data_IF_802798090426
#
_entry.id   IF_802798090426
#
_cell.length_a   1.000
_cell.length_b   1.000
_cell.length_c   1.000
_cell.angle_alpha   90.00
_cell.angle_beta   90.00
_cell.angle_gamma   90.00
#
_symmetry.space_group_name_H-M   'P 1'
#
loop_
_entity.id
_entity.type
_entity.pdbx_description
1 polymer ?
#
# COMPACT_ATOMS: atom_id res chain seq x y z
N UNK A 1 82.12 -29.72 28.93
CA UNK A 1 80.89 -29.92 30.42
C UNK A 1 79.29 -29.15 30.04
N UNK A 2 78.62 -29.84 30.15
CA UNK A 2 77.32 -29.81 30.71
C UNK A 2 76.57 -28.61 29.81
N UNK A 3 75.73 -28.67 29.15
CA UNK A 3 74.68 -28.78 28.51
C UNK A 3 73.50 -28.49 29.33
N UNK A 4 72.61 -27.18 29.20
CA UNK A 4 71.47 -27.36 29.81
C UNK A 4 70.49 -26.81 28.43
N UNK A 5 69.63 -28.25 27.98
CA UNK A 5 68.36 -27.78 27.17
C UNK A 5 66.90 -27.23 28.00
N UNK A 6 66.61 -26.29 27.67
CA UNK A 6 65.31 -25.94 28.67
C UNK A 6 64.42 -26.27 27.63
N UNK A 7 63.97 -27.33 28.44
CA UNK A 7 62.58 -27.63 27.18
C UNK A 7 60.99 -26.62 27.49
N UNK A 8 60.79 -26.12 26.14
CA UNK A 8 59.97 -24.97 26.40
C UNK A 8 58.81 -26.30 26.18
N UNK A 9 57.95 -26.38 27.22
CA UNK A 9 56.47 -27.04 27.55
C UNK A 9 55.73 -26.28 26.62
N UNK A 10 55.30 -26.80 25.31
CA UNK A 10 54.26 -26.37 24.81
C UNK A 10 52.89 -26.38 25.87
N UNK A 11 52.44 -25.00 26.21
CA UNK A 11 51.11 -24.87 27.00
C UNK A 11 49.54 -25.25 25.73
N UNK A 12 49.12 -26.24 25.95
CA UNK A 12 47.90 -26.65 25.14
C UNK A 12 47.00 -26.23 25.48
N UNK A 13 46.87 -24.87 25.08
CA UNK A 13 45.41 -24.03 25.72
C UNK A 13 44.13 -24.98 25.57
N UNK A 14 43.41 -25.05 26.56
CA UNK A 14 42.20 -26.05 26.60
C UNK A 14 41.54 -25.20 25.72
N UNK A 15 40.86 -26.52 25.41
CA UNK A 15 39.79 -26.05 23.66
C UNK A 15 38.71 -25.12 23.82
N UNK A 16 38.36 -24.52 23.89
CA UNK A 16 37.34 -23.29 23.85
C UNK A 16 35.93 -24.11 24.48
N UNK A 17 35.16 -23.76 25.13
CA UNK A 17 34.36 -23.99 25.80
C UNK A 17 33.01 -23.63 24.84
N UNK A 18 31.83 -24.51 24.79
CA UNK A 18 30.88 -23.98 23.72
C UNK A 18 30.64 -22.26 23.96
N UNK A 19 30.26 -22.29 25.61
CA UNK A 19 30.09 -20.56 25.70
C UNK A 19 30.73 -19.52 25.66
N UNK A 20 32.42 -19.99 25.76
CA UNK A 20 33.36 -18.68 25.21
C UNK A 20 33.37 -18.62 23.91
N UNK A 21 33.02 -19.91 23.15
CA UNK A 21 32.78 -19.72 21.44
C UNK A 21 31.54 -18.83 20.66
N UNK A 22 30.43 -18.74 21.92
CA UNK A 22 29.28 -18.24 21.67
C UNK A 22 29.56 -16.79 21.90
N UNK A 23 30.56 -16.61 23.14
CA UNK A 23 30.48 -15.22 23.46
C UNK A 23 31.64 -14.32 22.55
N UNK A 24 32.92 -15.47 21.77
CA UNK A 24 33.73 -14.82 20.52
C UNK A 24 32.89 -14.38 19.38
N UNK A 25 31.89 -15.35 19.13
CA UNK A 25 30.89 -14.82 17.98
C UNK A 25 30.01 -13.70 18.19
N UNK A 26 29.67 -13.62 19.19
CA UNK A 26 28.74 -12.30 19.45
C UNK A 26 29.61 -11.14 19.37
N UNK A 27 31.01 -11.04 19.88
CA UNK A 27 32.16 -10.14 18.98
C UNK A 27 32.32 -9.88 18.37
N UNK A 28 32.12 -10.65 17.12
CA UNK A 28 32.60 -10.59 15.82
C UNK A 28 31.72 -9.40 14.95
N UNK A 29 32.02 -9.07 13.79
CA UNK A 29 31.74 -8.14 13.06
C UNK A 29 30.41 -9.21 12.00
N UNK A 30 30.59 -10.22 11.99
CA UNK A 30 29.58 -11.15 11.43
C UNK A 30 28.10 -11.46 11.95
N UNK A 31 28.26 -11.22 13.32
CA UNK A 31 26.75 -11.64 14.24
C UNK A 31 25.82 -10.41 14.14
N UNK A 32 26.06 -8.91 14.17
CA UNK A 32 25.04 -8.00 13.57
C UNK A 32 25.11 -8.27 12.08
N UNK A 33 25.44 -9.19 11.13
CA UNK A 33 24.97 -8.91 10.16
C UNK A 33 24.08 -10.27 9.46
N UNK A 34 24.37 -11.39 10.70
CA UNK A 34 23.30 -12.48 10.58
C UNK A 34 21.94 -11.49 11.38
N UNK A 35 21.95 -11.13 12.37
CA UNK A 35 21.09 -11.07 13.17
C UNK A 35 20.27 -10.70 11.79
N UNK A 36 20.46 -9.06 10.87
CA UNK A 36 20.24 -8.09 10.18
C UNK A 36 19.86 -9.18 9.09
N UNK A 37 20.23 -10.00 8.84
CA UNK A 37 19.70 -10.79 7.55
C UNK A 37 18.41 -11.86 7.81
N UNK A 38 18.40 -12.46 9.38
CA UNK A 38 17.16 -13.57 9.71
C UNK A 38 16.35 -12.23 10.02
N UNK A 39 16.43 -10.76 10.46
CA UNK A 39 15.39 -9.71 10.58
C UNK A 39 14.82 -9.16 8.98
N UNK A 40 15.32 -8.82 7.86
CA UNK A 40 15.18 -8.91 6.90
C UNK A 40 14.13 -9.79 6.22
N UNK A 41 14.74 -11.16 6.34
CA UNK A 41 14.21 -12.41 5.57
C UNK A 41 12.75 -12.71 6.31
N UNK A 42 12.53 -12.03 7.58
CA UNK A 42 11.59 -12.53 8.28
C UNK A 42 10.20 -11.30 8.12
N UNK A 43 10.91 -10.07 8.12
CA UNK A 43 10.06 -8.98 7.66
C UNK A 43 9.36 -9.26 5.93
N UNK A 44 10.65 -9.49 5.47
CA UNK A 44 10.33 -10.23 4.00
C UNK A 44 9.11 -11.17 4.06
N UNK A 45 9.16 -12.00 4.35
CA UNK A 45 8.18 -13.03 4.89
C UNK A 45 7.10 -13.05 5.17
N UNK A 46 7.04 -11.85 6.02
CA UNK A 46 5.77 -11.00 7.02
C UNK A 46 5.06 -10.31 6.13
N UNK A 47 5.96 -9.85 5.09
CA UNK A 47 5.37 -8.58 4.01
C UNK A 47 4.37 -9.80 3.15
N UNK A 48 5.23 -10.45 2.57
CA UNK A 48 4.56 -11.61 1.39
C UNK A 48 3.61 -12.17 1.83
N UNK A 49 3.68 -12.45 3.29
CA UNK A 49 2.46 -13.43 3.71
C UNK A 49 1.53 -12.61 3.92
N UNK A 50 1.60 -11.51 4.66
CA UNK A 50 0.15 -10.57 4.53
C UNK A 50 -0.39 -10.15 3.06
N UNK A 51 0.15 -9.54 2.90
CA UNK A 51 -0.06 -9.45 1.60
C UNK A 51 -0.63 -10.47 0.56
N UNK A 52 0.01 -11.93 0.78
CA UNK A 52 -0.86 -12.96 0.04
C UNK A 52 -2.24 -13.20 0.42
N UNK A 53 -2.06 -13.14 1.88
CA UNK A 53 -3.29 -13.25 2.85
C UNK A 53 -4.36 -12.49 2.70
N UNK A 54 -4.07 -10.70 2.77
CA UNK A 54 -5.52 -10.31 2.68
C UNK A 54 -5.42 -10.28 0.90
N UNK A 55 -4.60 -10.70 -0.09
CA UNK A 55 -5.32 -10.51 -1.25
C UNK A 55 -6.32 -12.37 -2.08
N UNK A 56 -5.91 -12.95 -1.12
CA UNK A 56 -6.04 -14.75 -1.27
C UNK A 56 -7.91 -14.80 -1.02
N UNK A 57 -8.42 -14.00 -0.67
CA UNK A 57 -9.75 -14.21 -0.50
C UNK A 57 -10.62 -13.11 -0.03
N UNK A 58 -10.27 -11.91 -0.16
CA UNK A 58 -11.35 -10.73 0.23
C UNK A 58 -12.74 -11.21 0.11
N UNK A 59 -13.30 -11.24 1.22
CA UNK A 59 -14.76 -11.53 1.21
C UNK A 59 -15.19 -10.61 1.88
N UNK A 60 -16.18 -9.30 0.85
CA UNK A 60 -16.41 -8.26 1.64
C UNK A 60 -17.75 -7.94 2.73
N UNK A 61 -17.16 -8.06 3.54
CA UNK A 61 -18.47 -7.96 4.62
C UNK A 61 -18.90 -6.63 4.97
N UNK A 62 -20.63 -6.54 4.58
CA UNK A 62 -21.30 -5.51 4.79
C UNK A 62 -20.61 -4.26 3.79
N UNK A 63 -21.21 -4.60 2.72
CA UNK A 63 -20.78 -3.40 1.73
C UNK A 63 -22.21 -2.54 1.72
N UNK A 64 -21.40 -1.11 1.93
CA UNK A 64 -22.11 0.20 1.96
C UNK A 64 -22.84 0.51 1.11
N UNK A 65 -24.68 0.67 0.95
CA UNK A 65 -24.91 0.92 -0.66
C UNK A 65 -26.26 1.98 -0.25
N UNK A 66 -25.74 2.67 -1.16
CA UNK A 66 -27.46 3.79 -0.91
C UNK A 66 -28.75 3.05 -1.74
N UNK A 67 -29.33 3.51 -0.95
CA UNK A 67 -30.74 3.15 -1.84
C UNK A 67 -31.63 4.29 -1.74
N UNK A 68 -32.07 4.85 -2.97
CA UNK A 68 -33.04 6.12 -2.99
C UNK A 68 -34.22 6.01 -2.53
N UNK A 69 -34.91 6.24 -1.80
CA UNK A 69 -36.74 6.53 -1.95
C UNK A 69 -37.30 6.46 -2.76
N UNK A 70 -37.74 5.50 -3.38
CA UNK A 70 -38.62 5.63 -4.28
C UNK A 70 -40.17 4.15 -4.36
N UNK A 71 -41.08 4.59 -5.02
CA UNK A 71 -41.87 3.31 -5.22
C UNK A 71 -41.23 1.76 -4.65
N UNK A 72 -41.92 1.98 -3.46
CA UNK A 72 -41.26 0.20 -3.35
C UNK A 72 -41.67 -0.72 -4.00
N UNK A 73 -41.04 -1.70 -4.98
CA UNK A 73 -41.37 -2.46 -6.21
C UNK A 73 -40.85 -3.55 -5.74
N UNK A 74 -41.34 -4.33 -5.68
CA UNK A 74 -40.74 -5.68 -5.39
C UNK A 74 -39.66 -6.21 -6.30
N UNK A 75 -39.72 -5.89 -7.13
CA UNK A 75 -38.03 -6.39 -7.73
C UNK A 75 -36.97 -5.53 -7.23
N UNK A 76 -37.42 -4.36 -6.56
CA UNK A 76 -36.02 -3.96 -6.10
C UNK A 76 -35.53 -4.63 -4.34
N UNK A 77 -36.69 -4.90 -3.89
CA UNK A 77 -36.18 -6.10 -2.69
C UNK A 77 -35.65 -7.49 -3.13
N UNK A 78 -36.16 -8.20 -4.53
CA UNK A 78 -36.13 -9.38 -4.82
C UNK A 78 -34.84 -8.89 -5.17
N UNK A 79 -34.40 -8.16 -5.83
CA UNK A 79 -32.65 -7.77 -6.17
C UNK A 79 -31.81 -7.50 -5.38
N UNK A 80 -31.99 -6.85 -4.42
CA UNK A 80 -31.06 -6.97 -3.18
C UNK A 80 -30.78 -8.33 -2.29
N UNK A 81 -31.87 -8.75 -2.23
CA UNK A 81 -31.54 -10.62 -1.58
C UNK A 81 -30.93 -11.14 -2.23
N UNK A 82 -31.08 -10.90 -3.50
CA UNK A 82 -30.69 -12.17 -4.70
C UNK A 82 -29.12 -11.63 -4.44
N UNK A 83 -28.63 -10.37 -4.47
CA UNK A 83 -27.37 -9.58 -4.42
C UNK A 83 -26.64 -10.47 -3.17
N UNK A 84 -27.35 -10.06 -2.00
CA UNK A 84 -26.70 -10.68 -0.41
C UNK A 84 -26.68 -12.34 -0.77
N UNK A 85 -27.46 -12.92 -1.68
CA UNK A 85 -27.08 -14.21 -1.55
C UNK A 85 -25.92 -14.68 -2.64
N UNK A 86 -25.62 -13.97 -3.52
CA UNK A 86 -24.31 -14.16 -4.45
C UNK A 86 -23.18 -14.03 -4.12
N UNK A 87 -23.37 -12.85 -3.16
CA UNK A 87 -22.30 -12.13 -2.64
C UNK A 87 -22.03 -13.27 -1.08
N UNK A 88 -22.35 -13.98 -0.99
CA UNK A 88 -22.33 -14.70 0.40
C UNK A 88 -21.77 -13.49 1.47
N UNK A 89 -22.41 -12.15 1.27
CA UNK A 89 -21.82 -11.36 1.80
C UNK A 89 -23.05 -9.87 2.52
N UNK A 90 -23.56 -9.92 3.48
CA UNK A 90 -24.98 -8.78 3.79
C UNK A 90 -24.29 -7.25 2.91
N UNK A 91 -25.21 -6.75 2.75
CA UNK A 91 -25.35 -5.20 2.00
C UNK A 91 -25.92 -4.29 3.34
N UNK A 92 -25.20 -2.90 3.90
CA UNK A 92 -25.31 -2.71 4.22
C UNK A 92 -25.97 -1.38 3.57
N UNK A 93 -27.61 -1.51 3.50
CA UNK A 93 -28.30 -0.36 2.74
C UNK A 93 -28.50 0.90 4.15
N UNK A 94 -28.01 1.85 3.12
CA UNK A 94 -28.23 3.41 3.76
C UNK A 94 -29.36 4.05 2.76
N UNK A 95 -30.34 4.34 3.42
CA UNK A 95 -31.96 5.20 2.54
C UNK A 95 -31.57 6.55 2.63
N UNK A 96 -31.77 6.62 1.30
CA UNK A 96 -31.81 8.71 1.52
C UNK A 96 -32.86 8.93 0.48
N UNK A 97 -33.34 9.80 0.91
CA UNK A 97 -34.93 10.28 0.67
C UNK A 97 -34.43 10.65 -0.87
N UNK A 98 -33.68 11.08 -1.59
CA UNK A 98 -33.21 11.82 -2.93
C UNK A 98 -32.01 11.21 -3.69
N UNK A 99 -31.78 11.34 -5.15
CA UNK A 99 -30.95 10.95 -5.51
C UNK A 99 -29.43 11.85 -5.21
N UNK A 100 -29.34 13.22 -4.98
CA UNK A 100 -28.70 14.21 -4.59
C UNK A 100 -27.70 13.80 -3.46
N UNK A 101 -28.75 13.43 -2.00
CA UNK A 101 -27.99 13.33 -1.00
C UNK A 101 -27.43 11.55 -1.25
N UNK A 102 -27.92 10.81 -1.71
CA UNK A 102 -27.15 9.58 -2.37
C UNK A 102 -25.54 9.78 -3.17
N UNK A 103 -25.67 10.77 -4.18
CA UNK A 103 -24.65 11.38 -4.82
C UNK A 103 -23.43 11.81 -3.88
N UNK A 104 -23.84 12.65 -3.07
CA UNK A 104 -23.11 13.41 -1.85
C UNK A 104 -22.69 11.96 -1.11
N UNK A 105 -23.27 10.99 -0.72
CA UNK A 105 -22.60 9.85 -0.16
C UNK A 105 -21.70 9.29 -0.47
N UNK A 106 -22.17 8.85 -2.20
CA UNK A 106 -20.99 8.07 -2.97
C UNK A 106 -19.82 9.30 -3.01
N UNK A 107 -19.81 10.57 -3.36
CA UNK A 107 -19.13 11.30 -3.48
C UNK A 107 -17.84 11.16 -2.11
N UNK A 108 -18.45 11.45 -0.97
CA UNK A 108 -17.56 11.21 -0.01
C UNK A 108 -17.42 9.86 0.84
N UNK A 109 -17.48 9.05 -0.58
CA UNK A 109 -17.23 7.30 -0.27
C UNK A 109 -18.19 6.82 1.02
N UNK A 110 -19.09 6.88 1.34
CA UNK A 110 -19.83 6.55 2.32
C UNK A 110 -20.27 5.36 2.11
N UNK A 111 -20.39 5.25 0.98
CA UNK A 111 -21.45 3.97 0.08
C UNK A 111 -20.23 3.80 -1.08
N UNK A 112 -20.56 2.47 -2.11
CA UNK A 112 -19.64 2.09 -2.71
C UNK A 112 -20.66 2.09 -4.26
N UNK A 113 -22.60 2.16 -3.86
CA UNK A 113 -22.93 1.97 -5.35
C UNK A 113 -24.37 2.52 -4.44
N UNK A 114 -25.01 3.25 -5.46
CA UNK A 114 -26.52 4.03 -5.57
C UNK A 114 -27.50 2.77 -6.35
N UNK A 115 -28.91 2.20 -5.51
CA UNK A 115 -29.87 1.22 -6.04
C UNK A 115 -30.82 2.52 -6.47
N UNK A 116 -31.34 2.74 -7.31
CA UNK A 116 -32.61 3.37 -8.21
C UNK A 116 -33.40 2.39 -8.15
N UNK A 117 -35.11 2.48 -7.85
CA UNK A 117 -35.97 1.75 -8.38
C UNK A 117 -36.39 2.49 -9.94
N UNK A 118 -36.09 1.57 -11.05
CA UNK A 118 -36.77 2.53 -12.46
C UNK A 118 -37.81 2.02 -12.91
N UNK A 119 -38.83 2.26 -12.28
CA UNK A 119 -40.29 0.91 -13.69
C UNK A 119 -40.38 -0.14 -12.97
N UNK A 120 -39.78 -1.31 -13.69
CA UNK A 120 -40.09 -2.88 -13.09
C UNK A 120 -38.78 -3.26 -13.33
N UNK A 121 -37.74 -2.23 -13.56
CA UNK A 121 -36.46 -2.76 -13.12
C UNK A 121 -34.94 -2.08 -12.00
N UNK A 122 -34.12 -2.24 -11.96
CA UNK A 122 -33.30 -1.43 -10.83
C UNK A 122 -32.41 -0.79 -11.95
N UNK A 123 -31.57 0.37 -11.44
CA UNK A 123 -30.56 1.27 -11.52
C UNK A 123 -29.86 1.36 -10.70
N UNK A 124 -28.23 0.77 -11.33
CA UNK A 124 -27.13 0.77 -9.79
C UNK A 124 -26.28 1.49 -10.52
N UNK A 125 -25.89 2.49 -9.72
CA UNK A 125 -24.80 3.48 -10.22
C UNK A 125 -23.34 2.96 -9.35
N UNK A 126 -22.30 2.79 -9.58
CA UNK A 126 -21.41 2.34 -9.02
C UNK A 126 -20.34 3.27 -9.27
N UNK A 127 -19.10 3.42 -8.33
CA UNK A 127 -18.09 4.60 -8.16
C UNK A 127 -16.90 3.34 -8.33
N UNK A 128 -16.27 3.31 -9.37
CA UNK A 128 -14.78 2.78 -9.67
C UNK A 128 -13.47 3.41 -8.92
N UNK A 129 -13.57 4.48 -9.00
CA UNK A 129 -12.52 5.30 -8.32
C UNK A 129 -12.81 5.24 -6.72
N UNK A 130 -13.69 5.03 -5.89
CA UNK A 130 -13.87 4.81 -4.47
C UNK A 130 -13.04 3.52 -4.28
N UNK A 131 -13.27 2.43 -5.32
CA UNK A 131 -13.29 1.10 -4.97
C UNK A 131 -13.14 0.15 -5.75
N UNK A 132 -11.95 -0.16 -6.58
CA UNK A 132 -12.46 -0.72 -7.99
C UNK A 132 -12.66 -2.12 -8.08
N UNK A 133 -12.54 -2.58 -7.31
CA UNK A 133 -12.77 -4.43 -6.78
C UNK A 133 -14.51 -4.42 -6.67
N UNK A 134 -14.67 -3.90 -5.48
CA UNK A 134 -15.81 -3.40 -4.90
C UNK A 134 -17.01 -2.96 -6.30
N UNK A 135 -16.55 -2.10 -7.07
CA UNK A 135 -17.29 -1.60 -7.91
C UNK A 135 -17.52 -2.79 -9.44
N UNK A 136 -16.46 -3.77 -9.41
CA UNK A 136 -16.69 -4.82 -10.17
C UNK A 136 -17.16 -5.65 -9.88
N UNK A 137 -16.56 -5.70 -8.41
CA UNK A 137 -17.95 -7.48 -7.99
C UNK A 137 -19.59 -6.67 -7.93
N UNK A 138 -20.13 -5.77 -7.35
CA UNK A 138 -21.18 -5.78 -7.78
C UNK A 138 -21.96 -5.14 -8.36
N UNK A 139 -20.98 -4.94 -9.91
CA UNK A 139 -21.54 -4.64 -11.43
C UNK A 139 -21.65 -6.23 -12.07
N UNK A 140 -20.57 -6.65 -11.74
CA UNK A 140 -20.14 -8.32 -12.08
C UNK A 140 -21.92 -9.04 -11.51
N UNK A 141 -21.79 -9.21 -10.18
CA UNK A 141 -23.21 -10.29 -9.33
C UNK A 141 -24.36 -9.37 -9.47
N UNK A 142 -23.79 -8.18 -9.77
CA UNK A 142 -25.57 -7.52 -10.46
C UNK A 142 -26.33 -8.06 -11.86
N UNK A 143 -25.37 -7.93 -12.61
CA UNK A 143 -25.68 -8.50 -13.82
C UNK A 143 -26.52 -10.73 -13.72
N UNK A 144 -25.23 -10.66 -12.93
CA UNK A 144 -25.98 -12.05 -12.99
C UNK A 144 -27.08 -12.36 -12.28
N UNK A 145 -27.17 -11.60 -10.98
CA UNK A 145 -28.66 -12.01 -10.45
C UNK A 145 -29.92 -11.34 -10.94
N UNK A 146 -29.84 -10.13 -11.89
CA UNK A 146 -30.72 -9.76 -12.56
C UNK A 146 -31.02 -10.66 -13.86
N UNK A 147 -30.27 -11.16 -14.29
CA UNK A 147 -30.48 -12.02 -15.24
C UNK A 147 -31.49 -13.17 -14.72
N UNK A 148 -31.27 -13.60 -13.97
CA UNK A 148 -31.46 -14.60 -12.88
C UNK A 148 -32.98 -14.96 -12.68
N UNK A 149 -33.20 -13.41 -12.13
CA UNK A 149 -34.45 -13.39 -11.24
C UNK A 149 -35.02 -12.36 -12.45
N UNK A 150 -34.85 -12.03 -13.86
CA UNK A 150 -35.31 -11.52 -14.98
C UNK A 150 -36.21 -9.98 -14.86
N UNK A 151 -34.94 -9.82 -14.03
CA UNK A 151 -34.68 -7.75 -13.46
C UNK A 151 -34.10 -7.41 -14.88
N UNK A 152 -34.70 -5.89 -15.30
CA UNK A 152 -34.09 -5.51 -16.34
C UNK A 152 -33.31 -4.32 -15.20
N UNK A 153 -31.75 -4.30 -15.66
CA UNK A 153 -30.94 -3.81 -14.47
C UNK A 153 -29.96 -2.88 -15.44
N UNK A 154 -30.07 -1.28 -15.56
CA UNK A 154 -28.83 -0.84 -15.83
C UNK A 154 -27.82 -0.55 -14.79
N UNK A 155 -26.54 -0.96 -15.12
CA UNK A 155 -25.24 -0.57 -14.36
C UNK A 155 -24.18 0.77 -15.22
N UNK A 156 -24.31 1.49 -14.29
CA UNK A 156 -23.42 2.88 -14.63
C UNK A 156 -22.11 2.85 -13.84
N UNK A 157 -20.89 3.07 -14.07
CA UNK A 157 -19.80 3.34 -13.43
C UNK A 157 -20.49 5.08 -13.51
N UNK A 158 -20.16 5.38 -12.50
CA UNK A 158 -20.52 7.16 -11.90
C UNK A 158 -19.14 7.81 -11.83
N UNK A 159 -17.98 6.99 -11.74
CA UNK A 159 -16.71 7.54 -11.12
C UNK A 159 -15.68 6.70 -11.89
N UNK A 160 -15.66 6.35 -13.07
CA UNK A 160 -14.86 5.60 -13.37
C UNK A 160 -13.27 5.99 -13.21
N UNK A 161 -12.57 4.95 -13.28
CA UNK A 161 -11.32 5.10 -12.78
C UNK A 161 -10.51 5.69 -14.30
N UNK A 162 -9.57 6.42 -14.19
CA UNK A 162 -8.38 6.70 -15.53
C UNK A 162 -8.69 6.14 -16.64
N UNK A 163 -8.38 6.29 -17.86
CA UNK A 163 -7.80 5.27 -18.76
C UNK A 163 -6.66 4.79 -18.62
N UNK A 164 -5.71 5.62 -17.89
CA UNK A 164 -4.23 4.97 -17.86
C UNK A 164 -4.28 4.52 -16.50
N UNK A 165 -4.92 4.43 -15.51
CA UNK A 165 -4.88 3.35 -14.46
C UNK A 165 -6.44 2.16 -14.34
N UNK A 166 -7.03 1.57 -15.27
CA UNK A 166 -8.07 0.91 -15.22
C UNK A 166 -8.07 -0.08 -14.22
N UNK A 167 -7.21 -0.29 -13.57
CA UNK A 167 -7.47 -0.89 -12.39
C UNK A 167 -7.08 0.06 -10.96
N UNK A 168 -7.07 0.98 -10.98
CA UNK A 168 -6.77 1.45 -9.49
C UNK A 168 -5.23 1.04 -9.07
N UNK A 169 -4.47 0.66 -9.79
CA UNK A 169 -2.91 0.24 -8.93
C UNK A 169 -2.07 1.49 -8.88
N UNK A 170 -2.46 2.37 -9.97
CA UNK A 170 -1.11 3.08 -10.03
C UNK A 170 -0.78 4.30 -8.57
N UNK A 171 -1.31 4.07 -7.58
CA UNK A 171 -1.07 4.47 -6.28
C UNK A 171 -0.42 3.91 -5.76
N UNK A 172 -0.27 2.49 -5.67
CA UNK A 172 0.32 1.29 -5.17
C UNK A 172 1.33 1.78 -5.97
N UNK A 173 1.55 1.77 -7.24
CA UNK A 173 2.90 1.56 -7.82
C UNK A 173 3.91 2.96 -7.50
N UNK A 174 3.46 3.94 -7.36
CA UNK A 174 3.75 5.28 -7.20
C UNK A 174 4.30 4.83 -5.72
N UNK A 175 3.35 4.04 -4.96
CA UNK A 175 4.40 4.11 -3.44
C UNK A 175 5.26 3.22 -3.34
N UNK A 176 5.32 2.43 -3.86
CA UNK A 176 6.30 1.26 -4.00
C UNK A 176 7.67 1.77 -4.68
N UNK A 177 7.39 2.47 -5.73
CA UNK A 177 8.15 3.22 -6.53
C UNK A 177 8.87 4.71 -5.23
N UNK A 178 8.20 4.78 -4.65
CA UNK A 178 8.74 6.09 -3.87
C UNK A 178 9.40 5.11 -2.68
N UNK A 179 9.32 4.62 -2.07
CA UNK A 179 9.70 3.58 -1.04
C UNK A 179 11.29 3.26 -1.64
N UNK A 180 10.75 2.31 -2.61
CA UNK A 180 12.14 2.02 -3.26
C UNK A 180 13.57 3.17 -3.61
N UNK A 181 12.98 3.69 -4.54
CA UNK A 181 13.38 4.96 -4.81
C UNK A 181 14.42 5.77 -3.80
N UNK A 182 13.51 6.22 -2.41
CA UNK A 182 13.72 6.59 -1.57
C UNK A 182 14.70 5.71 -0.87
N UNK A 183 14.70 4.75 -0.57
CA UNK A 183 15.82 3.20 -0.02
C UNK A 183 16.96 3.57 -0.52
N UNK A 184 16.87 3.47 -1.91
CA UNK A 184 18.38 3.25 -2.74
C UNK A 184 19.26 4.30 -2.54
N UNK A 185 18.50 5.52 -2.69
CA UNK A 185 18.52 7.13 -2.59
C UNK A 185 19.50 6.73 -1.00
N UNK A 186 19.11 7.03 -0.08
CA UNK A 186 19.23 6.88 1.36
C UNK A 186 20.66 6.21 1.53
N UNK A 187 20.79 5.12 1.06
CA UNK A 187 21.67 4.04 0.98
C UNK A 187 23.11 5.00 0.26
N UNK A 188 22.52 5.46 -0.85
CA UNK A 188 23.60 5.68 -2.39
C UNK A 188 23.93 7.11 -1.68
N UNK A 189 23.55 8.08 -0.77
CA UNK A 189 23.88 9.33 0.07
C UNK A 189 24.31 8.84 1.43
N UNK A 190 24.13 7.86 2.30
CA UNK A 190 25.01 7.32 3.43
C UNK A 190 26.29 6.38 2.86
N UNK A 191 26.62 6.21 1.91
CA UNK A 191 28.01 6.20 1.39
C UNK A 191 28.67 7.13 0.82
N UNK A 192 27.94 7.99 0.03
CA UNK A 192 29.16 8.92 -1.11
C UNK A 192 28.74 9.96 -0.57
N UNK A 193 28.23 10.43 0.36
CA UNK A 193 28.18 11.71 1.46
C UNK A 193 28.88 11.55 2.28
N UNK A 194 29.67 11.08 3.12
CA UNK A 194 30.20 10.67 3.76
C UNK A 194 31.47 11.86 4.79
N UNK A 195 31.97 12.38 2.68
CA UNK A 195 32.66 13.63 2.81
C UNK A 195 32.15 14.65 2.87
N UNK A 196 31.00 15.13 2.80
CA UNK A 196 30.59 15.90 2.25
C UNK A 196 30.37 17.09 3.71
N UNK A 197 30.21 18.47 4.22
CA UNK A 197 29.63 18.85 4.94
C UNK A 197 27.71 18.56 4.92
N UNK A 198 27.83 18.80 6.12
CA UNK A 198 26.22 18.95 6.99
C UNK A 198 24.90 19.89 6.42
N UNK A 199 25.71 20.84 5.41
CA UNK A 199 24.69 21.61 4.93
C UNK A 199 24.61 20.72 3.28
N UNK A 200 25.74 20.32 2.22
CA UNK A 200 25.99 20.00 1.36
C UNK A 200 24.95 18.55 1.10
N UNK A 201 25.43 18.06 2.48
CA UNK A 201 24.31 16.86 2.76
C UNK A 201 23.01 16.85 2.50
N UNK A 202 22.57 17.74 3.09
CA UNK A 202 20.79 18.62 3.41
C UNK A 202 21.07 18.99 1.62
N UNK A 203 21.34 19.96 1.33
CA UNK A 203 21.07 20.31 -0.39
C UNK A 203 21.05 19.04 -1.13
N UNK A 204 22.00 17.74 -1.29
CA UNK A 204 21.79 16.81 -1.67
C UNK A 204 20.76 15.66 -2.06
N UNK A 205 19.86 15.47 -0.51
CA UNK A 205 19.30 15.13 0.67
C UNK A 205 17.43 15.96 -0.68
N UNK A 206 17.76 17.29 -0.86
CA UNK A 206 16.53 17.93 -1.32
C UNK A 206 16.26 17.54 -2.13
N UNK A 207 17.94 17.98 -3.31
CA UNK A 207 17.70 17.73 -4.84
C UNK A 207 17.54 16.61 -5.46
N UNK A 208 17.84 15.32 -4.66
CA UNK A 208 17.54 13.80 -4.87
C UNK A 208 16.17 13.74 -4.92
N UNK A 209 15.29 14.22 -3.70
CA UNK A 209 13.95 14.10 -3.72
C UNK A 209 13.49 14.93 -4.32
N UNK A 210 13.73 16.12 -4.84
CA UNK A 210 13.16 17.03 -6.23
C UNK A 210 13.02 16.28 -7.25
N UNK A 211 14.16 15.82 -7.66
CA UNK A 211 14.26 15.08 -9.02
C UNK A 211 13.52 13.67 -9.04
N UNK A 212 13.44 13.11 -7.94
CA UNK A 212 12.76 11.57 -7.98
C UNK A 212 11.54 12.03 -7.59
N UNK A 213 11.10 12.81 -7.00
CA UNK A 213 9.62 12.87 -6.75
C UNK A 213 9.09 13.69 -8.50
N UNK A 214 9.96 14.22 -9.25
CA UNK A 214 9.08 15.13 -10.30
C UNK A 214 9.70 13.63 -11.33
N UNK A 215 10.78 13.23 -11.61
CA UNK A 215 10.53 11.52 -12.43
C UNK A 215 9.47 10.69 -11.88
N UNK A 216 8.92 10.33 -10.54
CA UNK A 216 7.75 9.37 -10.50
C UNK A 216 6.57 10.58 -11.18
N UNK A 217 6.23 11.46 -10.84
CA UNK A 217 5.22 12.46 -11.28
C UNK A 217 4.96 12.16 -12.79
N UNK A 218 6.41 12.68 -13.27
CA UNK A 218 6.30 13.14 -14.62
C UNK A 218 6.03 11.98 -15.76
N UNK A 219 6.48 10.83 -15.34
CA UNK A 219 6.34 9.16 -15.79
C UNK A 219 4.77 8.89 -15.48
N UNK A 220 4.04 8.87 -14.11
CA UNK A 220 2.84 8.91 -14.18
C UNK A 220 1.60 9.85 -14.84
N UNK A 221 1.75 10.97 -14.97
CA UNK A 221 0.82 11.78 -15.03
C UNK A 221 1.59 12.18 -16.86
N UNK A 222 2.26 12.51 -17.55
CA UNK A 222 2.72 12.73 -18.98
C UNK A 222 3.33 11.17 -19.42
N UNK A 223 4.07 10.82 -19.05
CA UNK A 223 3.85 9.44 -19.81
C UNK A 223 3.12 8.20 -20.16
N UNK A 224 1.94 8.37 -18.57
CA UNK A 224 0.75 7.04 -18.44
C UNK A 224 -0.57 7.88 -18.73
N UNK A 225 -0.20 9.29 -18.43
CA UNK A 225 -1.90 9.42 -17.91
C UNK A 225 -2.55 8.55 -17.09
N UNK A 226 -1.86 8.20 -15.92
CA UNK A 226 -2.51 7.38 -14.94
C UNK A 226 -3.69 8.06 -13.79
N UNK A 227 -2.93 9.00 -13.51
CA UNK A 227 -3.78 9.87 -12.56
C UNK A 227 -4.12 11.40 -13.26
N UNK A 228 -5.28 11.76 -12.50
CA UNK A 228 -5.57 13.21 -13.46
C UNK A 228 -5.52 13.94 -12.35
N UNK A 229 -4.15 14.23 -11.62
CA UNK A 229 -3.78 14.98 -10.29
C UNK A 229 -3.28 16.50 -10.72
N UNK A 230 -3.15 17.43 -10.15
CA UNK A 230 -2.26 18.22 -10.15
C UNK A 230 -1.17 18.29 -9.77
N UNK A 231 -0.28 18.37 -10.96
CA UNK A 231 1.48 17.47 -11.34
C UNK A 231 2.00 18.33 -10.37
N UNK A 232 2.17 19.50 -10.07
CA UNK A 232 3.03 20.73 -9.22
C UNK A 232 2.89 19.68 -7.55
N UNK A 233 1.54 19.41 -7.29
CA UNK A 233 1.01 18.95 -5.62
C UNK A 233 1.65 17.64 -5.58
N UNK A 234 1.41 16.50 -6.77
CA UNK A 234 1.71 15.37 -6.53
C UNK A 234 3.25 15.26 -6.73
N UNK A 235 3.73 15.91 -7.65
CA UNK A 235 5.20 15.94 -7.28
C UNK A 235 5.53 16.44 -6.15
N UNK A 236 5.32 17.75 -4.82
CA UNK A 236 5.98 18.23 -3.84
C UNK A 236 5.53 16.95 -2.69
N UNK A 237 4.63 16.53 -2.77
CA UNK A 237 3.91 15.34 -2.16
C UNK A 237 5.13 14.41 -2.06
N UNK A 238 5.37 13.61 -3.59
CA UNK A 238 6.18 12.76 -3.74
C UNK A 238 7.65 12.92 -3.03
N UNK A 239 8.29 13.88 -3.49
CA UNK A 239 9.41 15.17 -3.22
C UNK A 239 9.31 14.93 -1.47
N UNK A 240 8.30 15.65 -1.05
CA UNK A 240 8.62 15.45 0.70
C UNK A 240 8.64 14.01 1.04
N UNK A 241 7.92 13.17 0.70
CA UNK A 241 7.79 11.45 1.35
C UNK A 241 9.09 11.37 1.09
N UNK A 242 10.29 10.85 0.16
CA UNK A 242 11.37 10.91 -0.19
C UNK A 242 12.18 11.70 0.41
N UNK A 243 12.20 13.03 0.67
CA UNK A 243 13.14 13.56 1.83
C UNK A 243 12.59 12.67 3.46
N UNK A 244 12.05 12.74 3.24
CA UNK A 244 11.28 11.96 5.17
C UNK A 244 12.34 10.61 4.88
N UNK A 245 12.31 9.82 4.20
CA UNK A 245 12.78 8.35 4.17
C UNK A 245 14.35 8.49 4.38
N UNK A 246 15.33 9.87 4.70
CA UNK A 246 16.45 9.73 4.86
C UNK A 246 16.56 9.47 6.40
N UNK A 247 17.46 8.29 6.55
CA UNK A 247 17.86 7.57 8.13
C UNK A 247 18.98 8.86 8.42
N UNK A 248 19.28 9.82 8.41
CA UNK A 248 20.24 10.60 8.55
C UNK A 248 19.29 11.90 9.35
N UNK A 249 17.97 11.93 9.69
CA UNK A 249 17.51 12.79 10.21
C UNK A 249 17.82 12.71 12.20
N UNK A 250 17.86 11.30 12.53
CA UNK A 250 17.92 11.19 14.00
C UNK A 250 19.89 11.99 14.38
N UNK A 251 20.65 12.06 13.23
CA UNK A 251 21.67 12.83 14.33
C UNK A 251 21.43 14.24 14.35
N UNK A 252 20.40 15.09 13.61
CA UNK A 252 20.47 16.65 13.70
C UNK A 252 19.54 16.67 15.32
N UNK A 253 19.07 15.70 15.86
CA UNK A 253 18.05 15.93 17.16
C UNK A 253 19.39 15.95 18.31
N UNK A 254 20.28 14.93 18.01
CA UNK A 254 21.58 14.45 19.23
C UNK A 254 22.33 15.95 19.02
N UNK A 255 22.20 16.78 18.14
CA UNK A 255 23.48 18.10 18.28
C UNK A 255 22.97 19.15 18.70
N UNK A 256 21.11 19.14 19.03
CA UNK A 256 20.93 20.49 19.44
C UNK A 256 21.01 20.48 21.14
N UNK A 257 21.03 19.05 21.37
CA UNK A 257 21.40 18.94 23.25
C UNK A 257 22.39 19.27 23.65
N UNK A 258 23.56 19.79 22.44
CA UNK A 258 24.79 19.75 23.26
C UNK A 258 25.49 20.94 23.18
#
# INVERSE_FOLDING_TARGET
MTGGASGAHGAHGRPPTRREKWESYKKSPYFPAVVLLFILAAAAGLFAGSYTYAMANPTPHRIPVAVVEGPRTPYAARFVQGMEKALDASLELHRYPDGAQAEEALDEQKVFAILRSKGKGVAMEVAGASGATVAQLLGETGVKVARTLGVPLTVKDVKPLGEGDPRGLALFYISLAAVIIGFVGAIQLSVHARALNPLERILFTVAYALLGGFAIAAVVDWGLGALDLPFVQSWLILAFTLSWIDPTKPMMTAASEM
#
